data_IF_074432673387
#
_entry.id   IF_074432673387
#
_cell.length_a   1.000
_cell.length_b   1.000
_cell.length_c   1.000
_cell.angle_alpha   90.00
_cell.angle_beta   90.00
_cell.angle_gamma   90.00
#
_symmetry.space_group_name_H-M   'P 1'
#
loop_
_entity.id
_entity.type
_entity.pdbx_description
1 polymer ?
#
# COMPACT_ATOMS: atom_id res chain seq x y z
N UNK A 1 3.50 25.08 -0.33
CA UNK A 1 4.50 24.87 -1.73
C UNK A 1 5.39 24.20 -1.14
N UNK A 2 6.81 25.09 -0.63
CA UNK A 2 7.69 24.39 0.18
C UNK A 2 8.00 23.10 0.80
N UNK A 3 6.90 22.99 1.26
CA UNK A 3 6.57 21.31 1.94
C UNK A 3 6.84 20.13 1.50
N UNK A 4 6.02 20.25 -0.23
CA UNK A 4 5.58 19.54 -0.50
C UNK A 4 6.93 18.72 -1.51
N UNK A 5 7.71 19.63 -2.12
CA UNK A 5 8.73 19.40 -2.56
C UNK A 5 10.30 18.58 -1.55
N UNK A 6 9.91 18.59 -0.37
CA UNK A 6 10.76 18.38 0.58
C UNK A 6 10.33 16.19 0.81
N UNK A 7 8.73 16.35 1.06
CA UNK A 7 7.99 14.95 0.96
C UNK A 7 7.73 13.75 -0.35
N UNK A 8 8.32 14.92 -1.28
CA UNK A 8 8.76 13.98 -3.00
C UNK A 8 10.20 13.68 -3.08
N UNK A 9 10.85 14.59 -2.36
CA UNK A 9 12.49 14.21 -2.25
C UNK A 9 12.49 13.08 -1.66
N UNK A 10 11.84 13.38 -0.93
CA UNK A 10 12.20 11.71 0.20
C UNK A 10 11.19 10.21 -0.53
N UNK A 11 10.38 10.83 -1.17
CA UNK A 11 9.20 9.51 -1.70
C UNK A 11 10.38 8.80 -2.97
N UNK A 12 11.20 10.06 -3.61
CA UNK A 12 11.86 9.52 -4.57
C UNK A 12 13.21 8.82 -3.90
N UNK A 13 13.86 9.04 -3.00
CA UNK A 13 15.30 8.30 -2.61
C UNK A 13 14.30 7.61 -1.94
N UNK A 14 13.76 7.52 -0.95
CA UNK A 14 13.16 5.70 -1.02
C UNK A 14 12.73 4.66 -2.37
N UNK A 15 12.18 5.04 -3.37
CA UNK A 15 11.86 4.72 -4.21
C UNK A 15 12.99 3.78 -4.96
N UNK A 16 14.33 4.58 -5.12
CA UNK A 16 15.78 4.12 -5.46
C UNK A 16 16.82 2.93 -4.69
N UNK A 17 16.04 2.91 -2.92
CA UNK A 17 16.74 2.43 -2.55
C UNK A 17 15.99 0.63 -1.91
N UNK A 18 14.54 0.90 -2.45
CA UNK A 18 13.57 -0.23 -2.47
C UNK A 18 13.64 -1.38 -3.32
N UNK A 19 14.49 -1.02 -4.48
CA UNK A 19 14.78 -1.95 -5.70
C UNK A 19 15.93 -2.23 -5.28
N UNK A 20 16.54 -2.45 -4.28
CA UNK A 20 17.96 -2.93 -4.08
C UNK A 20 17.97 -4.19 -3.29
N UNK A 21 18.80 -5.34 -3.36
CA UNK A 21 19.30 -6.44 -2.71
C UNK A 21 19.69 -5.65 -1.06
N UNK A 22 19.38 -5.97 -0.07
CA UNK A 22 19.85 -5.44 1.02
C UNK A 22 21.59 -5.42 1.28
N UNK A 23 22.22 -4.59 1.33
CA UNK A 23 23.51 -4.44 1.13
C UNK A 23 24.19 -4.99 1.56
N UNK A 24 23.54 -6.24 2.65
CA UNK A 24 24.60 -7.19 3.33
C UNK A 24 24.71 -8.06 2.43
N UNK A 25 25.44 -8.86 1.75
CA UNK A 25 25.82 -9.94 1.11
C UNK A 25 25.56 -11.57 1.81
N UNK A 26 25.06 -11.41 2.68
CA UNK A 26 24.12 -12.46 3.06
C UNK A 26 22.26 -11.88 3.56
N UNK A 27 21.86 -10.93 2.88
CA UNK A 27 20.15 -10.35 3.42
C UNK A 27 19.54 -11.38 2.12
N UNK A 28 19.41 -12.34 1.80
CA UNK A 28 18.23 -12.85 1.05
C UNK A 28 17.11 -12.74 1.39
N UNK A 29 16.50 -12.16 2.42
CA UNK A 29 15.58 -11.30 2.51
C UNK A 29 15.01 -10.10 2.77
N UNK A 30 13.95 -9.41 2.23
CA UNK A 30 13.44 -7.85 2.09
C UNK A 30 11.58 -8.06 2.71
N UNK A 31 11.32 -7.55 3.70
CA UNK A 31 10.35 -7.53 4.02
C UNK A 31 10.19 -5.58 4.19
N UNK A 32 9.10 -5.47 3.12
CA UNK A 32 8.23 -4.11 2.98
C UNK A 32 7.04 -3.65 2.98
N UNK A 33 6.67 -2.32 4.05
CA UNK A 33 5.39 -2.25 4.00
C UNK A 33 4.80 -1.14 2.93
N UNK A 34 4.25 -0.79 2.13
CA UNK A 34 3.76 0.16 1.68
C UNK A 34 2.51 0.62 1.71
N UNK A 35 2.72 2.36 1.91
CA UNK A 35 1.28 3.01 2.39
C UNK A 35 0.85 4.17 1.22
N UNK A 36 0.03 3.45 0.17
CA UNK A 36 -0.24 4.58 -0.87
C UNK A 36 -1.29 5.98 -0.33
N UNK A 37 -0.50 7.03 -1.10
CA UNK A 37 -0.68 8.92 -0.74
C UNK A 37 -1.57 8.68 -1.95
N UNK A 38 -2.61 9.01 -2.41
CA UNK A 38 -3.58 9.90 -3.41
C UNK A 38 -3.29 11.48 -2.59
N UNK A 39 -3.68 12.67 -4.01
CA UNK A 39 -3.58 13.88 -4.01
C UNK A 39 -5.01 13.81 -3.67
N UNK A 40 -5.92 13.23 -4.05
CA UNK A 40 -7.40 13.73 -3.62
C UNK A 40 -7.99 13.12 -2.75
N UNK A 41 -7.45 11.92 -2.06
CA UNK A 41 -7.98 11.34 -0.50
C UNK A 41 -6.81 11.27 0.57
N UNK A 42 -6.08 11.51 0.42
CA UNK A 42 -4.62 11.61 1.31
C UNK A 42 -4.39 10.39 1.53
N UNK A 43 -3.42 10.05 2.71
CA UNK A 43 -2.73 8.98 3.01
C UNK A 43 -3.88 7.69 3.20
N UNK A 44 -4.04 6.96 1.99
CA UNK A 44 -4.53 5.55 1.96
C UNK A 44 -4.59 4.69 2.60
N UNK A 45 -5.41 4.53 4.09
CA UNK A 45 -4.85 3.27 4.78
C UNK A 45 -5.80 2.31 4.62
N UNK A 46 -6.57 2.32 3.43
CA UNK A 46 -7.11 1.46 2.58
C UNK A 46 -6.19 0.37 1.50
N UNK A 47 -5.05 0.61 1.58
CA UNK A 47 -4.43 -0.02 1.01
C UNK A 47 -2.98 -0.16 1.78
N UNK A 48 -2.63 -0.55 2.80
CA UNK A 48 -1.27 -1.28 3.64
C UNK A 48 -0.84 -2.58 2.82
N UNK A 49 0.26 -2.30 2.15
CA UNK A 49 1.05 -3.23 1.80
C UNK A 49 1.94 -3.81 2.99
N UNK A 50 1.83 -5.27 2.74
CA UNK A 50 3.21 -5.71 3.12
C UNK A 50 3.45 -6.32 2.19
N UNK A 51 4.38 -6.51 1.84
CA UNK A 51 5.99 -7.59 0.61
C UNK A 51 6.59 -8.23 1.32
N UNK A 52 7.08 -9.15 1.11
CA UNK A 52 8.28 -10.10 1.19
C UNK A 52 8.76 -10.62 0.30
N UNK A 53 10.04 -10.17 0.17
CA UNK A 53 10.89 -10.89 -0.54
C UNK A 53 11.75 -11.65 -0.21
N UNK A 54 12.11 -13.15 -1.31
CA UNK A 54 13.28 -14.17 -0.41
C UNK A 54 14.28 -13.73 -2.35
N UNK A 55 15.19 -13.50 -2.15
CA UNK A 55 16.27 -13.29 -2.90
C UNK A 55 16.74 -14.68 -3.32
N UNK A 56 16.46 -15.49 -4.31
CA UNK A 56 17.28 -16.58 -4.85
C UNK A 56 19.05 -15.98 -5.33
N UNK A 57 18.72 -16.12 -5.85
CA UNK A 57 20.17 -14.95 -6.75
C UNK A 57 19.61 -13.38 -6.79
N UNK A 58 20.98 -12.66 -7.69
CA UNK A 58 21.04 -10.87 -7.61
C UNK A 58 19.99 -10.78 -8.40
N UNK A 59 19.23 -11.88 -9.28
CA UNK A 59 18.94 -11.37 -10.58
C UNK A 59 17.14 -11.97 -10.44
N UNK A 60 16.87 -13.07 -9.39
CA UNK A 60 15.90 -13.51 -9.30
C UNK A 60 15.30 -13.49 -7.43
N UNK A 61 14.27 -12.81 -7.56
CA UNK A 61 13.48 -12.92 -6.32
C UNK A 61 12.10 -13.27 -6.40
N UNK A 62 11.83 -14.72 -5.53
CA UNK A 62 10.46 -14.72 -4.61
C UNK A 62 9.73 -13.81 -4.40
N UNK A 63 8.33 -13.21 -4.46
CA UNK A 63 7.73 -12.42 -3.58
C UNK A 63 6.37 -13.03 -2.95
N UNK A 64 6.13 -12.89 -1.49
CA UNK A 64 4.77 -12.97 -1.18
C UNK A 64 4.48 -11.38 -0.98
N UNK A 65 2.76 -11.37 -0.71
CA UNK A 65 2.41 -10.00 -0.64
C UNK A 65 0.73 -10.35 -0.08
N UNK A 66 0.43 -9.15 1.18
CA UNK A 66 -0.52 -9.70 2.01
C UNK A 66 -1.21 -8.07 1.46
N UNK A 67 -2.41 -8.22 1.04
CA UNK A 67 -2.75 -6.57 1.12
C UNK A 67 -4.08 -6.58 2.15
N UNK A 68 -4.16 -5.24 2.48
CA UNK A 68 -5.51 -5.38 3.53
C UNK A 68 -5.93 -3.76 2.99
N UNK A 69 -7.19 -4.13 3.08
CA UNK A 69 -8.04 -2.67 2.63
C UNK A 69 -9.46 -2.76 3.19
N UNK A 70 -9.59 -1.55 4.09
CA UNK A 70 -10.87 -1.06 4.67
C UNK A 70 -11.78 -0.09 4.09
N UNK A 71 -12.93 -0.34 3.59
CA UNK A 71 -13.56 1.05 3.31
C UNK A 71 -14.59 1.39 4.15
N UNK A 72 -14.46 2.13 4.85
CA UNK A 72 -15.98 3.00 5.36
C UNK A 72 -16.72 4.03 4.79
N UNK A 73 -18.02 4.13 4.59
CA UNK A 73 -19.11 5.09 4.16
C UNK A 73 -20.04 4.97 5.17
N UNK A 74 -20.33 6.25 5.78
CA UNK A 74 -21.51 6.95 5.78
C UNK A 74 -22.60 7.59 5.13
N UNK A 75 -23.70 7.44 4.81
CA UNK A 75 -24.77 7.84 4.16
C UNK A 75 -25.92 8.47 4.79
N UNK A 76 -26.11 9.48 5.38
CA UNK A 76 -27.71 10.13 5.74
C UNK A 76 -28.70 9.58 4.53
N UNK A 77 -29.64 8.63 5.56
CA UNK A 77 -30.74 8.54 4.51
C UNK A 77 -31.79 9.09 5.16
N UNK A 78 -33.26 10.20 4.21
CA UNK A 78 -34.10 10.28 4.23
C UNK A 78 -35.90 9.61 3.83
N UNK A 79 -36.26 9.39 4.66
CA UNK A 79 -37.88 8.97 4.20
C UNK A 79 -37.96 9.61 3.34
N UNK A 80 -38.53 8.82 2.10
CA UNK A 80 -39.24 9.18 0.88
C UNK A 80 -40.82 10.20 1.57
N UNK A 81 -40.74 11.00 1.53
CA UNK A 81 -42.52 11.80 1.82
C UNK A 81 -43.05 11.73 3.19
N UNK A 82 -41.81 11.52 4.53
CA UNK A 82 -41.75 11.99 5.77
C UNK A 82 -40.38 12.61 6.59
N UNK A 83 -40.91 12.93 7.42
CA UNK A 83 -40.01 13.45 8.47
C UNK A 83 -39.01 12.58 8.97
N UNK A 84 -38.80 11.23 8.72
CA UNK A 84 -38.10 10.26 9.14
C UNK A 84 -36.45 9.82 8.82
N UNK A 85 -35.55 10.26 9.57
CA UNK A 85 -34.20 10.59 9.05
C UNK A 85 -32.97 9.17 9.34
N UNK A 86 -32.31 8.55 8.55
CA UNK A 86 -31.19 7.46 9.35
C UNK A 86 -30.23 7.67 8.78
N UNK A 87 -29.20 6.58 9.41
CA UNK A 87 -27.45 6.72 8.57
C UNK A 87 -27.13 5.20 8.21
N UNK A 88 -26.75 5.13 7.22
CA UNK A 88 -26.31 3.89 6.58
C UNK A 88 -25.07 3.82 6.71
N UNK A 89 -24.11 2.89 7.68
CA UNK A 89 -22.91 2.81 8.10
C UNK A 89 -23.10 1.47 7.00
N UNK A 90 -21.60 1.75 5.71
CA UNK A 90 -21.28 0.47 5.58
C UNK A 90 -19.30 0.52 5.30
N UNK A 91 -19.65 -0.88 5.92
CA UNK A 91 -18.28 -1.16 5.95
C UNK A 91 -17.78 -1.95 5.39
N UNK A 92 -16.57 -2.55 4.85
CA UNK A 92 -16.36 -3.11 4.15
C UNK A 92 -14.59 -3.67 4.11
N UNK A 93 -14.15 -5.06 4.77
CA UNK A 93 -12.73 -5.05 4.61
C UNK A 93 -12.55 -6.47 3.44
N UNK A 94 -11.41 -5.92 3.01
CA UNK A 94 -10.61 -6.40 1.79
C UNK A 94 -9.51 -7.32 1.98
N UNK A 95 -8.89 -8.41 1.90
CA UNK A 95 -7.91 -8.59 2.12
C UNK A 95 -7.42 -9.85 0.47
N UNK A 96 -6.15 -10.01 0.21
CA UNK A 96 -5.61 -10.34 -0.89
C UNK A 96 -4.00 -11.01 -0.18
N UNK A 97 -4.10 -11.96 -0.74
CA UNK A 97 -2.62 -12.54 -1.20
C UNK A 97 -2.44 -12.88 -2.37
N UNK A 98 -1.16 -12.35 -2.31
CA UNK A 98 -0.10 -12.77 -3.76
C UNK A 98 0.74 -13.22 -3.64
N UNK A 99 1.09 -14.08 -4.60
CA UNK A 99 2.76 -14.72 -4.91
C UNK A 99 3.32 -14.68 -5.94
N UNK A 100 4.29 -14.10 -6.30
CA UNK A 100 5.10 -13.79 -7.80
C UNK A 100 6.70 -14.36 -7.82
N UNK A 101 7.53 -13.70 -9.03
CA UNK A 101 8.94 -14.12 -8.95
C UNK A 101 8.91 -12.46 -9.92
N UNK A 102 10.43 -11.76 -9.32
CA UNK A 102 10.96 -10.77 -9.74
C UNK A 102 11.91 -11.49 -10.45
N UNK A 103 12.20 -10.28 -11.72
CA UNK A 103 13.63 -10.67 -12.35
C UNK A 103 14.30 -9.14 -11.96
N UNK A 104 15.27 -9.11 -11.83
CA UNK A 104 16.15 -7.61 -11.49
C UNK A 104 17.26 -7.56 -12.76
N UNK A 105 16.61 -6.75 -13.67
CA UNK A 105 17.61 -6.15 -14.87
C UNK A 105 18.37 -5.35 -14.36
N UNK A 106 19.91 -5.65 -14.52
CA UNK A 106 20.80 -4.91 -13.93
C UNK A 106 21.19 -3.60 -14.71
#
# INVERSE_FOLDING_TARGET
>A
MKKLILLFGVVLTTGSLLAQKPSSDDANFSLEGMINYSGDTGFQWNAPNLRMRYFVNDKIAARAEVTLGSTSSSTNVYELGGDGSGTIDLSSTQWAIGLGAEYHLA
#
